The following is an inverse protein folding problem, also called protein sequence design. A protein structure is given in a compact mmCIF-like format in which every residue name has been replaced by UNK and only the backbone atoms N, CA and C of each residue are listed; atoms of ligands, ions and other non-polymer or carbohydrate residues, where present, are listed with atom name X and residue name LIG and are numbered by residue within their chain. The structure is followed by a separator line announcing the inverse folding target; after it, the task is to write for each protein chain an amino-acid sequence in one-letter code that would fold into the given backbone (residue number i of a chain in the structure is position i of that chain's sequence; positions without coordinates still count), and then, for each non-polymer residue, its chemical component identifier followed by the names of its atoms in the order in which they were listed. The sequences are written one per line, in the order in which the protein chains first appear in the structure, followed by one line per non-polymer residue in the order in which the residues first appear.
data_IF_003617207613
#
_entry.id   IF_003617207613
#
_cell.length_a   1.000
_cell.length_b   1.000
_cell.length_c   1.000
_cell.angle_alpha   90.00
_cell.angle_beta   90.00
_cell.angle_gamma   90.00
#
_symmetry.space_group_name_H-M   'P 1'
#
loop_
_entity.id
_entity.type
_entity.pdbx_description
1 polymer ?
#
# COMPACT_ATOMS: atom_id res chain seq x y z
N UNK A 1 -0.42 -0.39 12.55
CA UNK A 1 -1.31 -0.95 11.13
C UNK A 1 -1.01 0.07 9.73
N UNK A 2 -0.52 0.01 8.79
CA UNK A 2 -0.54 1.01 7.59
C UNK A 2 -2.18 0.87 6.96
N UNK A 3 -3.27 1.67 6.94
CA UNK A 3 -4.51 1.83 6.55
C UNK A 3 -4.62 2.65 5.04
N UNK A 4 -4.77 1.76 3.47
CA UNK A 4 -4.32 2.49 2.53
C UNK A 4 -5.92 2.39 2.15
N UNK A 5 -6.58 3.65 1.59
CA UNK A 5 -7.72 3.64 0.86
C UNK A 5 -7.41 3.65 -0.65
N UNK A 6 -8.12 3.07 -1.29
CA UNK A 6 -7.84 3.01 -2.83
C UNK A 6 -9.01 3.29 -3.73
N UNK A 7 -9.54 4.30 -4.14
CA UNK A 7 -10.30 5.30 -4.82
C UNK A 7 -10.48 4.48 -6.07
N UNK A 8 -11.35 4.27 -6.84
CA UNK A 8 -11.48 4.32 -8.22
C UNK A 8 -12.53 4.95 -9.01
N UNK A 9 -11.79 6.05 -9.25
CA UNK A 9 -12.48 7.66 -10.06
C UNK A 9 -12.88 7.11 -11.67
N UNK A 10 -12.50 5.83 -12.20
CA UNK A 10 -12.81 5.78 -13.39
C UNK A 10 -14.68 5.09 -13.54
N UNK A 11 -15.19 4.70 -14.67
CA UNK A 11 -16.37 4.30 -15.35
C UNK A 11 -16.13 2.72 -15.10
N UNK A 12 -14.79 2.10 -14.86
CA UNK A 12 -15.15 0.32 -14.97
C UNK A 12 -14.68 -0.20 -14.12
N UNK A 13 -14.71 -1.17 -13.65
CA UNK A 13 -14.25 -2.02 -12.24
C UNK A 13 -12.43 -2.03 -12.45
N UNK A 14 -11.79 -1.77 -11.16
CA UNK A 14 -10.83 -1.86 -11.65
C UNK A 14 -10.00 -3.27 -10.46
N UNK A 15 -9.23 -3.89 -10.83
CA UNK A 15 -8.70 -4.59 -10.20
C UNK A 15 -7.26 -4.73 -9.57
N UNK A 16 -6.70 -3.52 -8.83
CA UNK A 16 -5.50 -3.40 -8.11
C UNK A 16 -5.15 -4.82 -7.24
N UNK A 17 -3.73 -4.98 -8.24
CA UNK A 17 -2.69 -5.53 -7.10
C UNK A 17 -1.95 -4.21 -6.21
N UNK A 18 -2.16 -4.70 -4.69
CA UNK A 18 -1.23 -3.59 -4.17
C UNK A 18 -0.01 -3.98 -3.50
N UNK A 19 0.88 -3.51 -3.68
CA UNK A 19 2.36 -3.16 -2.91
C UNK A 19 2.49 -2.68 -1.59
N UNK A 20 3.03 -2.98 -0.58
CA UNK A 20 3.98 -2.33 0.14
C UNK A 20 4.91 -2.94 0.08
N UNK A 21 6.07 -1.84 0.34
CA UNK A 21 7.43 -2.08 0.73
C UNK A 21 7.71 -0.96 1.89
N UNK A 22 8.46 -1.55 2.90
CA UNK A 22 8.77 -1.04 4.13
C UNK A 22 10.48 -0.91 4.46
N UNK A 23 10.87 0.42 4.38
CA UNK A 23 12.31 0.63 4.44
C UNK A 23 12.78 0.87 6.13
N UNK A 24 13.77 0.45 6.37
CA UNK A 24 14.20 1.41 7.77
C UNK A 24 15.06 2.67 7.33
N UNK A 25 15.60 3.49 8.33
CA UNK A 25 16.45 5.05 7.92
C UNK A 25 17.68 4.35 7.27
N UNK A 26 17.89 3.39 6.95
CA UNK A 26 19.48 2.77 6.60
C UNK A 26 19.00 2.61 4.91
N UNK A 27 17.71 2.48 4.72
CA UNK A 27 17.02 2.27 3.20
C UNK A 27 17.22 0.78 2.85
N UNK A 28 17.37 -0.31 4.14
CA UNK A 28 17.27 -1.34 3.98
C UNK A 28 15.95 -1.76 4.17
N UNK A 29 15.37 -2.91 3.23
CA UNK A 29 14.11 -3.56 3.15
C UNK A 29 13.94 -4.32 4.18
N UNK A 30 12.89 -4.20 5.20
CA UNK A 30 12.44 -4.77 6.68
C UNK A 30 11.04 -5.67 6.09
N UNK A 31 10.45 -5.35 5.28
CA UNK A 31 9.26 -6.35 4.86
C UNK A 31 8.58 -5.99 3.27
N UNK A 32 8.15 -6.80 3.35
CA UNK A 32 7.30 -6.62 1.40
C UNK A 32 5.68 -7.50 2.11
N UNK A 33 4.72 -6.97 1.89
CA UNK A 33 3.46 -7.49 1.66
C UNK A 33 2.62 -6.65 0.20
N UNK A 34 1.57 -8.03 0.27
CA UNK A 34 1.05 -8.01 -1.36
C UNK A 34 -0.46 -8.47 -0.82
N UNK A 35 -1.50 -7.75 -1.44
CA UNK A 35 -2.85 -7.77 -1.64
C UNK A 35 -3.17 -8.00 -2.98
N UNK A 36 -3.45 -9.17 -3.83
CA UNK A 36 -3.93 -9.17 -5.26
C UNK A 36 -5.47 -9.46 -5.18
N UNK A 37 -5.21 -8.85 -6.80
CA UNK A 37 -7.14 -8.75 -7.55
C UNK A 37 -8.17 -8.56 -6.60
N UNK A 38 -7.86 -7.14 -6.44
CA UNK A 38 -9.11 -6.75 -5.25
C UNK A 38 -10.00 -6.30 -6.36
N UNK A 39 -11.38 -6.76 -6.55
CA UNK A 39 -12.05 -5.44 -7.27
C UNK A 39 -12.51 -4.39 -6.06
N UNK A 40 -12.33 -2.68 -6.82
CA UNK A 40 -12.59 -1.94 -6.60
C UNK A 40 -13.52 -1.26 -7.36
N UNK A 41 -14.78 -0.41 -7.33
CA UNK A 41 -16.38 -0.46 -8.09
C UNK A 41 -16.15 0.97 -8.47
N UNK A 42 -16.34 1.33 -9.91
CA UNK A 42 -16.43 2.52 -10.07
C UNK A 42 -17.06 3.44 -8.80
N UNK A 43 -16.41 4.44 -8.78
CA UNK A 43 -16.65 5.64 -7.83
C UNK A 43 -16.96 4.94 -6.01
N UNK A 44 -16.20 4.35 -6.23
CA UNK A 44 -15.99 3.77 -4.49
C UNK A 44 -14.43 3.28 -4.22
N UNK A 45 -14.44 3.84 -2.76
CA UNK A 45 -13.37 3.70 -2.14
C UNK A 45 -13.58 1.86 -1.30
N UNK A 46 -11.99 1.62 -1.76
CA UNK A 46 -11.85 -0.05 -0.46
C UNK A 46 -10.83 0.45 0.23
N UNK A 47 -10.67 -0.05 1.46
CA UNK A 47 -10.01 -0.24 2.35
C UNK A 47 -9.05 -1.15 2.62
N UNK A 48 -7.61 -0.84 2.42
CA UNK A 48 -6.61 -2.27 3.02
C UNK A 48 -5.83 -1.84 3.62
N UNK A 49 -5.25 -2.61 5.17
CA UNK A 49 -5.01 -3.24 5.93
C UNK A 49 -3.22 -3.50 5.95
N UNK A 50 -2.16 -3.18 6.30
CA UNK A 50 -0.73 -4.10 6.08
C UNK A 50 -0.64 -3.80 7.48
N UNK A 51 0.18 -5.01 8.02
CA UNK A 51 0.01 -5.29 9.70
C UNK A 51 1.74 -4.75 9.33
N UNK A 52 1.66 -4.19 10.50
CA UNK A 52 3.27 -3.46 10.55
C UNK A 52 3.20 -3.59 12.53
N UNK A 53 2.62 -4.57 13.07
CA UNK A 53 2.80 -4.19 14.12
C UNK A 53 4.17 -5.64 14.96
N UNK A 54 4.93 -6.34 14.06
CA UNK A 54 6.29 -7.33 14.05
C UNK A 54 6.86 -6.27 14.06
N UNK A 55 7.34 -5.05 13.34
CA UNK A 55 8.54 -3.93 13.45
C UNK A 55 9.14 -3.48 14.95
N UNK A 56 10.21 -3.48 14.55
CA UNK A 56 10.58 -2.91 16.00
C UNK A 56 10.08 -1.07 16.03
N UNK A 57 10.03 -0.67 16.95
CA UNK A 57 10.11 0.72 16.82
C UNK A 57 11.21 1.97 16.36
N UNK A 58 10.76 2.60 15.77
CA UNK A 58 11.81 3.59 14.69
C UNK A 58 11.26 4.28 13.56
N UNK A 59 12.26 4.70 12.72
CA UNK A 59 11.71 5.44 11.57
C UNK A 59 12.17 4.90 10.81
N UNK A 60 10.73 4.94 9.63
CA UNK A 60 10.45 4.07 8.39
C UNK A 60 10.06 4.89 7.31
N UNK A 61 10.07 4.09 6.11
CA UNK A 61 9.37 4.88 4.66
C UNK A 61 8.64 3.37 4.22
N UNK A 62 7.59 3.45 4.20
CA UNK A 62 6.91 2.83 3.09
C UNK A 62 6.18 3.35 2.01
N UNK A 63 6.63 2.34 0.91
CA UNK A 63 6.55 2.39 -0.29
C UNK A 63 5.29 1.23 -0.83
N UNK A 64 4.23 2.31 -1.34
CA UNK A 64 3.15 1.55 -1.55
C UNK A 64 2.52 1.94 -3.37
N UNK A 65 2.44 0.45 -3.94
CA UNK A 65 2.24 0.69 -5.17
C UNK A 65 0.90 -0.46 -5.27
N UNK A 66 0.01 0.62 -6.52
CA UNK A 66 -1.46 0.09 -6.50
C UNK A 66 -0.95 0.09 -8.30
N UNK A 67 -1.19 -1.43 -8.53
CA UNK A 67 -0.85 -1.85 -10.37
C UNK A 67 -2.01 -2.30 -10.76
N UNK A 68 -2.62 -2.10 -12.21
CA UNK A 68 -4.01 -2.30 -12.18
C UNK A 68 -3.82 -2.92 -13.83
N UNK A 69 -2.12 -3.70 -13.62
CA UNK A 69 -1.94 -3.88 -15.26
C UNK A 69 -1.96 -3.00 -16.28
N UNK A 70 -2.52 -1.88 -16.36
CA UNK A 70 -2.44 -0.56 -17.48
C UNK A 70 -1.95 0.79 -16.62
N UNK A 71 -1.53 0.93 -15.37
CA UNK A 71 -0.84 2.03 -14.74
C UNK A 71 -0.53 1.28 -13.01
N UNK A 72 0.51 1.98 -13.10
CA UNK A 72 0.77 1.49 -11.71
C UNK A 72 1.07 2.79 -11.28
N UNK A 73 0.03 3.36 -9.72
CA UNK A 73 0.45 4.51 -8.94
C UNK A 73 1.08 4.12 -7.90
N UNK A 74 2.46 4.84 -7.52
CA UNK A 74 2.73 4.86 -6.30
C UNK A 74 2.78 5.74 -5.32
N UNK A 75 3.61 5.76 -4.04
CA UNK A 75 3.37 6.59 -2.97
C UNK A 75 4.57 5.99 -2.02
N UNK A 76 4.93 7.35 -1.73
CA UNK A 76 6.31 6.91 -0.36
C UNK A 76 5.45 7.83 0.71
N UNK A 77 5.53 6.86 2.04
CA UNK A 77 4.85 7.50 2.88
C UNK A 77 6.00 7.21 4.02
N UNK A 78 6.44 8.31 5.11
CA UNK A 78 7.22 8.04 6.18
C UNK A 78 6.46 8.32 7.30
N UNK A 79 6.81 7.39 8.69
CA UNK A 79 6.09 7.78 9.41
C UNK A 79 7.01 6.91 10.58
N UNK A 80 6.76 6.97 11.49
CA UNK A 80 7.63 6.60 13.19
C UNK A 80 6.91 5.32 13.99
N UNK A 81 7.06 4.63 14.30
CA UNK A 81 6.87 3.63 14.95
C UNK A 81 6.99 3.68 16.46
N UNK A 82 6.41 3.68 17.70
CA UNK A 82 6.17 4.14 18.63
C UNK A 82 6.33 3.04 19.12
#
# INVERSE_FOLDING_TARGET
LILVDVQNNGVFVAQPDLYIELFNKEGVRIKRDEVRLKKVYPNSCKLFSFDVTDIPPGSYTATIAADNNQNILVIDVEFEKK
#
